data_IF_964554361456
#
_entry.id   IF_964554361456
#
_cell.length_a   1.000
_cell.length_b   1.000
_cell.length_c   1.000
_cell.angle_alpha   90.00
_cell.angle_beta   90.00
_cell.angle_gamma   90.00
#
_symmetry.space_group_name_H-M   'P 1'
#
loop_
_entity.id
_entity.type
_entity.pdbx_description
1 polymer ?
#
# COMPACT_ATOMS: atom_id res chain seq x y z
N UNK A 1 14.41 9.84 6.16
CA UNK A 1 14.35 8.98 7.59
C UNK A 1 12.90 9.34 8.37
N UNK A 2 12.56 8.05 8.66
CA UNK A 2 10.87 8.05 9.58
C UNK A 2 11.32 8.45 10.99
N UNK A 3 10.52 9.62 11.73
CA UNK A 3 10.60 10.01 12.54
C UNK A 3 9.79 9.36 13.47
N UNK A 4 10.27 8.86 14.38
CA UNK A 4 9.24 8.08 15.88
C UNK A 4 8.68 9.43 16.59
N UNK A 5 7.54 9.47 17.05
CA UNK A 5 6.80 10.74 18.28
C UNK A 5 7.10 11.95 17.56
N UNK A 6 7.28 12.21 16.68
CA UNK A 6 6.88 13.72 16.00
C UNK A 6 6.06 13.86 14.84
N UNK A 7 5.25 14.70 15.42
CA UNK A 7 3.98 15.51 14.90
C UNK A 7 4.35 15.84 13.26
N UNK A 8 3.50 15.13 12.63
CA UNK A 8 3.93 15.43 11.38
C UNK A 8 2.93 16.93 11.16
N UNK A 9 3.29 17.86 10.59
CA UNK A 9 2.70 19.71 11.13
C UNK A 9 1.82 19.70 9.58
N UNK A 10 2.18 19.09 8.76
CA UNK A 10 0.96 19.49 7.72
C UNK A 10 0.02 18.29 7.71
N UNK A 11 -1.48 19.61 7.39
CA UNK A 11 -2.34 18.71 7.31
C UNK A 11 -3.00 17.70 6.80
N UNK A 12 -3.74 16.87 6.80
CA UNK A 12 -4.37 15.65 6.10
C UNK A 12 -5.53 15.00 5.95
N UNK A 13 -5.75 15.18 4.77
CA UNK A 13 -7.52 14.59 4.16
C UNK A 13 -7.41 13.33 3.79
N UNK A 14 -8.21 12.34 4.22
CA UNK A 14 -8.00 11.16 3.60
C UNK A 14 -9.64 10.65 3.15
N UNK A 15 -9.56 10.26 1.86
CA UNK A 15 -10.66 9.57 1.44
C UNK A 15 -10.99 8.30 1.30
N UNK A 16 -11.88 7.51 0.76
CA UNK A 16 -12.01 6.13 0.65
C UNK A 16 -11.70 5.06 1.84
N UNK A 17 -11.69 5.77 2.93
CA UNK A 17 -11.57 4.98 4.67
C UNK A 17 -13.04 4.19 4.76
N UNK A 18 -13.94 4.41 4.08
CA UNK A 18 -14.98 3.78 4.41
C UNK A 18 -14.93 2.20 4.16
N UNK A 19 -14.07 2.08 2.79
CA UNK A 19 -14.03 0.75 2.27
C UNK A 19 -13.59 -0.51 2.77
N UNK A 20 -12.56 0.25 4.30
CA UNK A 20 -12.13 -0.86 5.51
C UNK A 20 -13.29 -1.40 6.31
N UNK A 21 -14.32 -0.67 6.33
CA UNK A 21 -15.65 -1.26 7.13
C UNK A 21 -16.22 -2.65 6.48
N UNK A 22 -15.84 -2.79 5.21
CA UNK A 22 -16.30 -4.33 4.65
C UNK A 22 -16.14 -4.96 4.84
N UNK A 23 -16.63 -6.33 5.22
CA UNK A 23 -15.91 -8.19 5.76
C UNK A 23 -15.21 -8.19 4.38
N UNK A 24 -13.88 -9.00 4.78
CA UNK A 24 -12.96 -8.98 3.55
C UNK A 24 -12.77 -11.00 4.09
N UNK A 25 -13.49 -11.58 3.35
CA UNK A 25 -13.05 -13.04 3.81
C UNK A 25 -12.00 -14.29 3.10
N UNK A 26 -11.82 -13.23 2.06
CA UNK A 26 -10.58 -13.69 1.37
C UNK A 26 -9.45 -12.98 1.60
N UNK A 27 -9.58 -11.92 2.49
CA UNK A 27 -8.23 -11.09 2.61
C UNK A 27 -8.31 -9.77 1.90
N UNK A 28 -7.31 -9.00 1.72
CA UNK A 28 -6.93 -7.68 1.19
C UNK A 28 -5.61 -7.46 1.12
N UNK A 29 -5.20 -7.41 -0.18
CA UNK A 29 -3.81 -6.69 -0.25
C UNK A 29 -3.71 -4.65 -0.61
N UNK A 30 -3.12 -4.53 0.76
CA UNK A 30 -2.70 -2.96 0.41
C UNK A 30 -1.84 -2.95 -0.11
N UNK A 31 -1.92 -2.03 -1.24
CA UNK A 31 -0.97 -2.51 -2.41
C UNK A 31 -1.03 -0.33 -2.98
N UNK A 32 1.25 -0.68 -2.78
CA UNK A 32 1.43 0.79 -3.21
C UNK A 32 2.15 0.86 -4.27
N UNK A 33 3.29 2.23 -4.51
CA UNK A 33 4.71 1.48 -4.90
C UNK A 33 5.73 2.50 -3.61
N UNK A 34 7.06 3.28 -3.91
CA UNK A 34 7.79 3.56 -3.23
C UNK A 34 7.42 4.77 -3.50
N UNK A 35 6.27 5.44 -3.69
CA UNK A 35 5.92 7.05 -3.56
C UNK A 35 6.79 7.82 -2.56
N UNK A 36 6.59 8.96 -2.72
CA UNK A 36 6.85 9.92 -1.59
C UNK A 36 5.81 10.32 -0.92
N UNK A 37 5.65 10.02 0.55
CA UNK A 37 4.39 10.34 1.47
C UNK A 37 3.90 9.03 1.63
N UNK A 38 4.06 7.62 1.08
CA UNK A 38 3.28 6.71 1.65
C UNK A 38 3.09 5.90 2.70
N UNK A 39 3.62 6.32 3.50
CA UNK A 39 3.68 5.83 4.79
C UNK A 39 3.11 7.14 5.75
N UNK A 40 2.90 8.70 4.69
CA UNK A 40 1.68 9.41 5.58
C UNK A 40 0.17 8.46 5.50
N UNK A 41 -0.05 7.83 4.20
CA UNK A 41 -1.19 7.05 4.33
C UNK A 41 -1.37 6.16 5.53
N UNK A 42 -0.45 5.44 5.59
CA UNK A 42 -0.43 3.98 6.25
C UNK A 42 -0.74 4.87 7.98
N UNK A 43 -0.27 5.82 8.27
CA UNK A 43 -0.61 6.47 9.69
C UNK A 43 -2.15 6.54 9.69
N UNK A 44 -2.36 7.33 8.43
CA UNK A 44 -4.11 8.49 8.70
C UNK A 44 -4.56 6.85 8.69
N UNK A 45 -4.19 5.64 7.84
CA UNK A 45 -5.18 4.32 8.00
C UNK A 45 -5.12 3.89 9.40
N UNK A 46 -4.09 3.75 10.10
CA UNK A 46 -3.73 3.46 11.40
C UNK A 46 -4.57 4.54 12.52
N UNK A 47 -4.61 5.51 12.75
CA UNK A 47 -5.01 6.69 12.88
C UNK A 47 -7.07 6.48 13.21
N UNK A 48 -6.99 5.96 11.82
CA UNK A 48 -8.36 5.86 11.70
C UNK A 48 -9.47 4.25 12.27
N UNK A 49 -8.16 3.46 12.99
CA UNK A 49 -8.46 2.43 13.75
C UNK A 49 -7.91 0.77 12.66
N UNK A 50 -7.89 0.96 11.66
CA UNK A 50 -7.32 0.50 10.46
C UNK A 50 -6.10 -0.30 10.96
N UNK A 51 -5.29 -1.81 11.15
CA UNK A 51 -3.94 -1.97 11.60
C UNK A 51 -3.76 -3.05 10.19
N UNK A 52 -2.63 -3.13 9.38
CA UNK A 52 -2.73 -3.65 8.30
C UNK A 52 -1.33 -4.88 9.24
N UNK A 53 -1.89 -6.12 9.17
CA UNK A 53 -1.74 -7.36 10.01
C UNK A 53 -0.13 -7.94 9.65
N UNK A 54 0.20 -8.00 8.38
CA UNK A 54 1.12 -8.36 7.99
C UNK A 54 2.15 -7.46 7.06
N UNK A 55 3.34 -6.86 7.01
CA UNK A 55 3.75 -6.30 5.63
C UNK A 55 4.93 -6.99 5.37
N UNK A 56 5.49 -6.98 3.69
CA UNK A 56 6.10 -7.67 2.84
C UNK A 56 7.58 -6.45 2.97
N UNK A 57 8.68 -6.77 2.94
CA UNK A 57 9.47 -5.60 3.04
C UNK A 57 11.13 -6.48 2.59
N UNK A 58 11.74 -5.77 1.81
CA UNK A 58 12.64 -6.35 1.43
C UNK A 58 14.07 -6.31 2.12
N UNK A 59 14.53 -5.54 3.07
CA UNK A 59 15.32 -5.55 3.81
C UNK A 59 15.89 -6.94 4.67
N UNK A 60 17.73 -6.18 4.70
CA UNK A 60 18.21 -7.55 5.32
C UNK A 60 17.99 -7.98 6.58
N UNK A 61 18.00 -6.98 7.51
CA UNK A 61 17.99 -6.92 8.69
C UNK A 61 17.01 -7.71 9.30
N UNK A 62 16.70 -8.33 10.52
CA UNK A 62 15.92 -8.87 11.52
C UNK A 62 14.23 -7.92 11.90
N UNK A 63 14.51 -7.02 11.12
CA UNK A 63 12.83 -5.68 12.13
C UNK A 63 12.09 -6.71 11.13
N UNK A 64 11.07 -7.04 13.08
CA UNK A 64 9.76 -7.80 12.40
C UNK A 64 8.64 -6.55 12.42
N UNK A 65 9.04 -5.76 12.32
CA UNK A 65 8.35 -4.76 11.84
C UNK A 65 8.91 -2.93 10.88
N UNK A 66 7.40 -2.83 10.46
CA UNK A 66 7.61 -1.94 9.67
C UNK A 66 7.75 -0.59 10.93
N UNK A 67 8.58 0.80 11.12
CA UNK A 67 7.80 2.06 11.47
C UNK A 67 7.16 2.92 11.02
N UNK A 68 5.99 3.03 11.58
CA UNK A 68 5.07 4.32 10.67
C UNK A 68 5.31 5.73 11.31
N UNK A 69 5.51 6.68 10.45
CA UNK A 69 5.46 8.17 10.87
C UNK A 69 5.02 8.68 11.24
N UNK A 70 5.21 9.27 12.68
CA UNK A 70 4.26 10.45 13.50
C UNK A 70 3.37 9.31 14.79
N UNK A 71 3.46 8.42 14.75
CA UNK A 71 3.06 7.72 15.84
C UNK A 71 3.57 6.46 15.98
N UNK A 72 3.72 5.78 17.40
CA UNK A 72 4.20 4.45 17.91
C UNK A 72 3.58 3.19 17.46
N UNK A 73 2.94 3.03 16.98
CA UNK A 73 2.27 2.00 15.96
C UNK A 73 3.82 1.40 15.03
N UNK A 74 3.33 0.11 15.00
CA UNK A 74 4.31 -0.60 13.98
C UNK A 74 3.70 -1.45 13.39
N UNK A 75 4.01 -2.28 12.10
CA UNK A 75 3.05 -3.18 11.17
C UNK A 75 3.91 -4.49 11.43
N UNK A 76 3.89 -5.37 12.06
CA UNK A 76 4.23 -6.43 11.47
C UNK A 76 4.79 -6.75 10.02
N UNK A 77 6.33 -7.31 10.11
CA UNK A 77 6.64 -7.54 8.56
C UNK A 77 7.43 -8.83 8.68
N UNK A 78 7.67 -9.06 7.62
CA UNK A 78 8.18 -10.47 6.91
C UNK A 78 9.28 -9.91 5.38
N UNK A 79 10.24 -10.72 5.55
CA UNK A 79 11.37 -10.53 4.48
C UNK A 79 10.54 -11.36 3.38
N UNK A 80 10.95 -10.35 2.22
CA UNK A 80 10.88 -10.79 0.46
C UNK A 80 11.49 -12.07 0.77
N UNK A 81 10.93 -13.44 0.18
CA UNK A 81 12.13 -14.55 -0.05
C UNK A 81 11.44 -15.89 -0.55
N UNK A 82 11.63 -16.73 -0.98
CA UNK A 82 11.43 -17.94 -1.39
C UNK A 82 9.67 -18.32 -0.87
N UNK A 83 9.63 -17.96 0.43
CA UNK A 83 8.51 -18.45 1.22
C UNK A 83 7.50 -17.40 1.39
N UNK A 84 8.06 -16.02 1.13
CA UNK A 84 6.54 -14.94 1.13
C UNK A 84 5.41 -15.49 0.61
N UNK A 85 5.09 -15.73 -0.24
CA UNK A 85 4.10 -15.93 -1.18
C UNK A 85 3.43 -17.32 -0.47
N UNK A 86 3.66 -17.77 0.32
CA UNK A 86 3.15 -18.95 1.35
C UNK A 86 2.56 -18.42 2.38
N UNK A 87 3.14 -17.46 3.53
CA UNK A 87 3.07 -16.71 4.28
C UNK A 87 1.67 -15.42 3.83
N UNK A 88 2.31 -15.10 3.18
CA UNK A 88 1.25 -14.10 2.12
C UNK A 88 0.01 -14.99 1.89
N UNK A 89 -0.07 -15.87 1.17
CA UNK A 89 -1.43 -16.45 1.23
C UNK A 89 -2.46 -17.51 2.57
N UNK A 90 -1.13 -17.54 3.81
CA UNK A 90 -2.25 -17.95 5.13
C UNK A 90 -2.45 -16.65 5.55
N UNK A 91 -2.08 -15.68 5.49
CA UNK A 91 -2.86 -14.31 5.87
C UNK A 91 -3.98 -14.27 5.25
N UNK A 92 -3.63 -13.92 4.18
CA UNK A 92 -5.13 -13.36 3.11
C UNK A 92 -6.31 -14.27 3.29
N UNK A 93 -6.07 -15.42 3.62
CA UNK A 93 -6.80 -17.04 4.08
C UNK A 93 -7.71 -16.84 4.98
N UNK A 94 -7.00 -15.94 5.77
CA UNK A 94 -7.67 -15.68 7.56
C UNK A 94 -8.45 -14.62 7.94
N UNK A 95 -8.60 -14.04 6.18
CA UNK A 95 -9.77 -12.42 5.94
C UNK A 95 -8.27 -11.25 6.27
N UNK A 96 -7.55 -11.24 6.58
CA UNK A 96 -6.59 -10.58 6.89
C UNK A 96 -5.99 -9.78 6.02
N UNK A 97 -5.49 -8.11 6.61
CA UNK A 97 -4.30 -6.99 5.64
C UNK A 97 -2.87 -7.47 5.52
N UNK A 98 -2.85 -7.40 3.63
CA UNK A 98 -1.49 -7.88 3.70
C UNK A 98 -0.63 -6.38 3.14
N UNK A 99 0.16 -5.55 3.69
CA UNK A 99 0.77 -4.73 3.25
C UNK A 99 1.80 -5.05 2.46
N UNK A 100 2.21 -4.27 1.30
CA UNK A 100 3.01 -4.65 0.17
C UNK A 100 3.28 -3.43 -0.74
N UNK A 101 4.51 -3.05 -1.07
CA UNK A 101 4.75 -2.04 -2.24
C UNK A 101 5.39 -3.06 -3.54
N UNK A 102 4.40 -2.97 -4.56
CA UNK A 102 4.81 -3.26 -5.52
C UNK A 102 6.13 -3.30 -6.05
N UNK A 103 6.72 -2.11 -6.04
CA UNK A 103 8.15 -2.14 -6.71
C UNK A 103 9.36 -3.00 -5.79
N UNK A 104 10.08 -3.40 -6.36
CA UNK A 104 11.23 -3.41 -5.00
C UNK A 104 12.03 -1.85 -4.73
N UNK A 105 11.85 -1.08 -5.08
CA UNK A 105 12.61 0.49 -4.76
C UNK A 105 11.79 1.32 -5.97
N UNK A 106 11.74 2.77 -5.76
CA UNK A 106 11.31 3.59 -5.81
C UNK A 106 11.75 3.38 -7.25
N UNK A 107 10.68 3.89 -8.27
CA UNK A 107 10.89 3.76 -9.83
C UNK A 107 11.88 2.43 -10.33
N UNK A 108 11.38 1.77 -9.73
CA UNK A 108 11.90 0.13 -10.40
C UNK A 108 10.47 -0.17 -10.61
N UNK A 109 10.31 -1.56 -11.94
CA UNK A 109 9.34 -2.10 -12.31
C UNK A 109 8.39 -2.86 -11.16
N UNK A 110 6.79 -2.07 -11.73
CA UNK A 110 5.72 -2.81 -10.80
C UNK A 110 6.27 -4.38 -10.88
N UNK A 111 6.14 -5.09 -9.64
CA UNK A 111 5.83 -6.96 -10.07
C UNK A 111 4.74 -7.22 -9.98
N UNK A 112 3.98 -7.92 -11.00
CA UNK A 112 2.96 -8.66 -10.83
C UNK A 112 2.48 -9.72 -9.95
N UNK A 113 3.79 -10.47 -9.28
CA UNK A 113 3.60 -11.02 -8.68
C UNK A 113 2.00 -11.29 -7.23
N UNK A 114 2.12 -9.73 -6.58
CA UNK A 114 1.04 -9.64 -5.86
C UNK A 114 -0.23 -9.43 -6.27
N UNK A 115 -0.63 -9.40 -7.54
CA UNK A 115 -1.91 -9.26 -8.32
C UNK A 115 -1.80 -10.51 -8.77
N UNK A 116 -1.32 -11.51 -9.21
CA UNK A 116 -0.99 -12.71 -9.17
C UNK A 116 -2.26 -13.63 -8.06
N UNK A 117 -1.10 -12.98 -7.12
CA UNK A 117 -1.60 -13.98 -5.72
C UNK A 117 -2.81 -13.45 -5.26
N UNK A 118 -3.25 -12.00 -5.67
CA UNK A 118 -4.92 -11.54 -5.32
C UNK A 118 -5.67 -12.24 -6.28
N UNK A 119 -5.27 -12.49 -7.10
CA UNK A 119 -6.51 -13.20 -8.63
C UNK A 119 -6.53 -14.71 -7.66
N UNK A 120 -5.65 -15.28 -7.91
CA UNK A 120 -5.65 -16.87 -7.36
C UNK A 120 -5.84 -16.88 -5.99
N UNK A 121 -6.25 -16.08 -5.22
CA UNK A 121 -6.99 -15.94 -3.47
C UNK A 121 -8.24 -15.36 -3.84
N UNK A 122 -8.86 -14.93 -4.88
CA UNK A 122 -10.10 -14.03 -4.75
C UNK A 122 -9.57 -12.77 -3.91
N UNK A 123 -8.56 -12.36 -3.18
CA UNK A 123 -8.76 -11.56 -2.39
C UNK A 123 -8.84 -9.89 -2.94
N UNK A 124 -9.16 -9.10 -2.48
CA UNK A 124 -9.28 -7.79 -2.97
C UNK A 124 -7.66 -7.34 -3.27
N UNK A 125 -7.60 -5.89 -3.85
CA UNK A 125 -6.89 -5.44 -3.81
C UNK A 125 -7.11 -3.60 -3.24
N UNK A 126 -6.78 -2.75 -2.41
CA UNK A 126 -6.54 -1.78 -1.88
C UNK A 126 -5.66 -1.18 -2.46
N UNK A 127 -5.58 -0.17 -3.62
CA UNK A 127 -4.70 0.73 -3.42
C UNK A 127 -4.25 2.12 -2.47
N UNK A 128 -3.23 2.36 -1.97
CA UNK A 128 -3.55 3.76 -1.24
C UNK A 128 -2.31 4.33 -1.56
N UNK A 129 -2.49 6.22 -1.53
CA UNK A 129 -1.61 6.71 -2.25
C UNK A 129 -1.64 8.12 -1.04
N UNK A 130 -0.84 8.74 -1.39
CA UNK A 130 -0.55 9.80 -0.58
C UNK A 130 0.23 10.99 -1.40
N UNK A 131 -0.43 12.28 -1.48
CA UNK A 131 -0.24 13.44 -2.63
C UNK A 131 -0.03 14.70 -1.72
N UNK A 132 1.33 15.65 -1.90
CA UNK A 132 1.53 17.04 -1.60
C UNK A 132 0.55 17.73 -2.70
N UNK A 133 -0.57 18.64 -2.22
CA UNK A 133 -1.73 19.17 -3.09
C UNK A 133 -0.80 20.59 -3.46
N UNK A 134 -0.63 21.48 -4.03
CA UNK A 134 -0.44 22.45 -4.36
C UNK A 134 -0.71 23.98 -3.27
N UNK A 135 -1.69 23.96 -2.01
CA UNK A 135 -2.25 24.35 -1.10
C UNK A 135 -1.03 24.20 0.19
N UNK A 136 -0.36 23.05 -0.10
CA UNK A 136 0.76 22.39 1.36
C UNK A 136 -0.42 21.20 2.02
N UNK A 137 -0.79 20.88 1.93
CA UNK A 137 -2.26 20.01 2.46
C UNK A 137 -1.90 18.63 2.14
N UNK A 138 -1.73 17.70 2.56
CA UNK A 138 -1.54 16.38 1.99
C UNK A 138 -2.95 15.36 1.79
N UNK A 139 -3.48 15.12 0.87
CA UNK A 139 -4.42 14.39 0.23
C UNK A 139 -3.73 12.71 0.67
N UNK A 140 -4.52 11.96 1.09
CA UNK A 140 -4.49 10.30 0.59
C UNK A 140 -5.52 9.88 0.66
N UNK A 141 -5.58 8.91 -0.23
CA UNK A 141 -6.83 8.16 -1.10
C UNK A 141 -6.51 6.76 -0.92
N UNK A 142 -7.98 6.12 -0.78
CA UNK A 142 -7.83 4.60 -0.46
C UNK A 142 -8.98 4.13 -1.62
N UNK A 143 -8.31 3.66 -2.19
CA UNK A 143 -9.24 2.29 -3.42
C UNK A 143 -9.14 1.54 -3.56
N UNK A 144 -10.20 0.63 -3.97
CA UNK A 144 -10.46 -0.86 -4.69
C UNK A 144 -9.86 -0.75 -6.18
N UNK A 145 -9.13 -1.63 -6.44
CA UNK A 145 -8.88 -2.34 -7.70
C UNK A 145 -10.26 -2.50 -8.53
N UNK A 146 -10.93 -1.71 -9.36
CA UNK A 146 -11.56 -2.17 -10.49
C UNK A 146 -11.70 -3.09 -11.30
N UNK A 147 -10.71 -3.65 -11.45
CA UNK A 147 -10.51 -4.81 -12.69
C UNK A 147 -11.50 -5.68 -11.79
N UNK A 148 -11.63 -6.50 -12.88
CA UNK A 148 -12.33 -7.34 -12.60
C UNK A 148 -12.62 -8.53 -14.15
N UNK A 149 -11.29 -9.17 -14.23
CA UNK A 149 -11.32 -10.22 -15.74
C UNK A 149 -10.90 -11.57 -15.30
N UNK A 150 -11.67 -12.21 -15.53
CA UNK A 150 -11.58 -13.72 -15.44
C UNK A 150 -10.36 -14.43 -15.80
N UNK A 151 -9.57 -13.41 -16.70
CA UNK A 151 -7.95 -13.78 -17.00
C UNK A 151 -7.04 -13.32 -16.51
N UNK A 152 -6.54 -14.14 -15.79
CA UNK A 152 -5.73 -13.67 -14.90
C UNK A 152 -4.20 -12.62 -15.48
N UNK A 153 -4.09 -13.18 -16.11
CA UNK A 153 -3.00 -12.09 -17.04
C UNK A 153 -3.48 -10.91 -17.24
N UNK A 154 -4.27 -10.96 -18.18
CA UNK A 154 -5.71 -9.50 -17.95
C UNK A 154 -5.46 -9.12 -17.23
N UNK A 155 -5.98 -9.46 -16.05
CA UNK A 155 -6.62 -9.00 -15.36
C UNK A 155 -5.37 -8.01 -13.99
N UNK A 156 -4.44 -8.88 -14.40
CA UNK A 156 -2.82 -8.51 -13.67
C UNK A 156 -2.07 -7.48 -14.77
N UNK A 157 -2.22 -7.46 -16.29
CA UNK A 157 -1.84 -6.21 -17.01
C UNK A 157 -2.32 -5.04 -16.89
N UNK A 158 -3.75 -4.91 -16.56
CA UNK A 158 -4.71 -3.81 -16.49
C UNK A 158 -4.25 -3.22 -14.84
N UNK A 159 -3.92 -3.57 -13.98
CA UNK A 159 -4.18 -3.74 -12.46
C UNK A 159 -2.86 -2.72 -12.33
N UNK A 160 -1.37 -3.70 -12.81
CA UNK A 160 -0.33 -2.87 -13.09
C UNK A 160 -0.37 -1.77 -13.84
N UNK A 161 -1.56 -1.54 -15.01
CA UNK A 161 -1.36 -0.02 -15.48
C UNK A 161 -1.93 0.77 -15.25
N UNK A 162 -3.04 0.20 -14.10
CA UNK A 162 -3.84 1.53 -13.21
C UNK A 162 -2.48 1.94 -11.90
N UNK A 163 -1.91 1.36 -11.51
CA UNK A 163 -1.14 1.28 -10.21
C UNK A 163 0.00 2.30 -10.98
N UNK A 164 0.22 2.04 -12.21
CA UNK A 164 1.72 2.68 -12.85
C UNK A 164 0.84 4.34 -13.44
N UNK A 165 -0.13 4.40 -13.82
CA UNK A 165 -0.72 5.10 -14.55
C UNK A 165 -1.16 6.96 -12.80
N UNK A 166 -1.29 5.71 -11.53
CA UNK A 166 -1.60 7.00 -10.27
C UNK A 166 -0.36 7.32 -10.06
N UNK A 167 1.28 6.17 -10.33
CA UNK A 167 2.57 7.34 -9.69
C UNK A 167 2.88 8.18 -10.62
N UNK A 168 2.52 8.03 -12.08
CA UNK A 168 3.47 9.02 -13.17
C UNK A 168 2.15 10.03 -12.59
N UNK A 169 0.99 10.02 -12.82
CA UNK A 169 -0.03 10.99 -11.90
C UNK A 169 0.67 12.21 -10.78
N UNK A 170 1.29 11.14 -9.37
CA UNK A 170 1.73 11.89 -8.21
C UNK A 170 3.38 12.25 -8.96
N UNK A 171 4.02 11.58 -9.64
CA UNK A 171 5.36 12.47 -10.20
C UNK A 171 5.49 13.42 -10.76
N UNK A 172 4.44 13.48 -11.88
CA UNK A 172 4.79 14.29 -12.88
C UNK A 172 3.61 15.71 -11.64
N UNK A 173 3.34 15.54 -10.82
CA UNK A 173 2.86 16.50 -10.05
C UNK A 173 3.57 17.24 -9.24
N UNK A 174 4.86 16.66 -8.76
CA UNK A 174 5.77 16.97 -7.80
C UNK A 174 7.06 17.68 -8.87
N UNK A 175 6.94 17.00 -10.11
CA UNK A 175 7.58 17.86 -10.73
C UNK A 175 7.28 19.20 -11.53
N UNK A 176 6.25 19.44 -11.10
CA UNK A 176 5.50 20.71 -11.50
C UNK A 176 5.20 21.74 -10.43
N UNK A 177 4.89 20.61 -9.20
CA UNK A 177 5.41 21.90 -8.00
C UNK A 177 6.43 22.60 -8.18
N UNK A 178 6.30 24.25 -8.57
CA UNK A 178 6.90 25.70 -8.40
C UNK A 178 7.27 25.62 -6.96
N UNK A 179 8.27 25.63 -7.02
CA UNK A 179 8.86 26.25 -5.20
C UNK A 179 9.29 27.31 -5.53
#
# INVERSE_FOLDING_TARGET
MTRRKIPFPIPVRAHGLEIFERARPNGVILCSLHIPLCKVALRRLIENGFHPDLAITHHRNKNTSIAVWGITDVIPAIKAGPVVFFKAKTILNQGKCLLALADPVFGADISPNLFFLAHRLKSQIIYFLAELMPEGDIEVSFFESTIKDANAEKAVGAQVSELRGYSDRIINRYQNLKF
#
